data_IF_115570473237
#
_entry.id   IF_115570473237
#
_cell.length_a   1.000
_cell.length_b   1.000
_cell.length_c   1.000
_cell.angle_alpha   90.00
_cell.angle_beta   90.00
_cell.angle_gamma   90.00
#
_symmetry.space_group_name_H-M   'P 1'
#
loop_
_entity.id
_entity.type
_entity.pdbx_description
1 polymer ?
#
# COMPACT_ATOMS: atom_id res chain seq x y z
N UNK A 1 8.08 -0.65 14.48
CA UNK A 1 7.77 -1.14 12.70
C UNK A 1 6.85 -0.64 12.01
N UNK A 2 7.11 0.22 10.95
CA UNK A 2 5.40 0.96 10.58
C UNK A 2 4.53 -0.05 9.81
N UNK A 3 3.20 0.46 10.13
CA UNK A 3 2.37 -1.16 10.08
C UNK A 3 2.58 -1.58 8.72
N UNK A 4 2.68 -0.37 7.54
CA UNK A 4 2.59 -0.40 5.93
C UNK A 4 3.94 -1.57 5.92
N UNK A 5 4.80 -1.50 6.39
CA UNK A 5 6.06 -2.22 5.93
C UNK A 5 5.57 -3.67 6.68
N UNK A 6 4.96 -3.95 7.51
CA UNK A 6 4.73 -5.15 8.48
C UNK A 6 3.59 -5.90 7.30
N UNK A 7 2.66 -5.06 7.01
CA UNK A 7 1.09 -5.52 5.97
C UNK A 7 2.33 -6.12 4.81
N UNK A 8 3.14 -5.53 3.99
CA UNK A 8 3.99 -5.66 2.70
C UNK A 8 4.97 -6.90 3.15
N UNK A 9 5.36 -7.56 4.15
CA UNK A 9 6.31 -8.21 4.41
C UNK A 9 5.23 -9.71 4.59
N UNK A 10 4.34 -9.67 5.03
CA UNK A 10 2.87 -10.43 5.40
C UNK A 10 2.47 -11.11 4.25
N UNK A 11 2.13 -10.00 3.16
CA UNK A 11 1.59 -9.99 1.82
C UNK A 11 2.68 -10.58 1.07
N UNK A 12 3.71 -10.33 0.84
CA UNK A 12 4.93 -10.96 0.05
C UNK A 12 5.96 -12.06 0.27
N UNK A 13 5.89 -11.95 1.97
CA UNK A 13 6.60 -13.49 2.07
C UNK A 13 8.02 -13.23 2.10
N UNK A 14 8.63 -12.15 1.62
CA UNK A 14 10.07 -11.71 1.48
C UNK A 14 10.59 -10.26 2.27
N UNK A 15 11.19 -9.84 2.42
CA UNK A 15 11.89 -8.72 3.15
C UNK A 15 11.79 -7.30 2.01
N UNK A 16 11.04 -6.44 2.46
CA UNK A 16 10.58 -6.08 1.29
C UNK A 16 10.39 -3.85 2.66
N UNK A 17 10.47 -3.22 1.99
CA UNK A 17 10.77 -1.65 2.48
C UNK A 17 9.49 -1.03 1.89
N UNK A 18 9.29 0.00 2.48
CA UNK A 18 8.17 0.91 1.85
C UNK A 18 8.88 2.14 1.95
N UNK A 19 9.05 2.58 0.57
CA UNK A 19 9.19 4.50 0.13
C UNK A 19 8.01 4.71 0.08
N UNK A 20 7.79 5.33 0.73
CA UNK A 20 6.62 6.57 1.32
C UNK A 20 6.62 7.81 0.37
N UNK A 21 5.92 8.14 -0.17
CA UNK A 21 5.57 9.30 -1.68
C UNK A 21 4.15 9.94 -0.70
N UNK A 22 3.15 9.34 -0.06
CA UNK A 22 1.95 10.24 -0.34
C UNK A 22 1.64 9.57 1.11
N UNK A 23 1.40 10.32 2.13
CA UNK A 23 0.17 10.04 3.28
C UNK A 23 -0.77 11.24 4.01
N UNK A 24 -1.28 10.90 3.58
CA UNK A 24 -2.95 11.70 4.30
C UNK A 24 -3.81 11.05 5.34
N UNK A 25 -4.03 11.96 6.39
CA UNK A 25 -4.82 11.60 7.63
C UNK A 25 -5.84 12.27 7.71
N UNK A 26 -6.78 11.74 7.93
CA UNK A 26 -8.51 12.53 8.11
C UNK A 26 -9.23 12.31 9.11
N UNK A 27 -10.07 12.52 9.80
CA UNK A 27 -11.05 12.09 10.56
C UNK A 27 -10.87 10.29 11.07
N UNK A 28 -9.38 10.37 11.79
CA UNK A 28 -8.63 8.87 11.80
C UNK A 28 -8.84 8.17 10.91
N UNK A 29 -8.49 8.21 9.76
CA UNK A 29 -8.09 7.47 8.79
C UNK A 29 -7.18 8.23 8.12
N UNK A 30 -5.97 7.07 7.65
CA UNK A 30 -4.74 7.30 6.94
C UNK A 30 -4.80 6.47 5.77
N UNK A 31 -4.73 7.28 4.48
CA UNK A 31 -4.39 6.57 3.33
C UNK A 31 -2.53 6.62 3.64
N UNK A 32 -2.11 5.46 2.68
CA UNK A 32 -0.78 5.52 2.49
C UNK A 32 -0.33 5.06 1.22
N UNK A 33 0.40 5.73 0.18
CA UNK A 33 0.71 5.69 -0.82
C UNK A 33 2.15 5.68 -1.69
N UNK A 34 2.69 5.05 -2.31
CA UNK A 34 4.12 4.80 -1.89
C UNK A 34 4.83 3.65 -3.15
N UNK A 35 6.23 3.37 -3.39
CA UNK A 35 6.44 2.75 -3.75
C UNK A 35 7.32 1.43 -3.19
N UNK A 36 7.11 -0.01 -3.55
CA UNK A 36 8.02 -0.80 -2.80
C UNK A 36 9.20 -1.16 -3.13
N UNK A 37 10.16 -1.57 -2.59
CA UNK A 37 11.62 -0.99 -3.01
C UNK A 37 12.13 -2.44 -1.86
N UNK A 38 13.21 -3.33 -2.74
CA UNK A 38 13.92 -4.33 -1.89
C UNK A 38 14.28 -3.78 -0.57
N UNK A 39 14.57 -4.85 0.51
CA UNK A 39 15.43 -4.26 1.33
C UNK A 39 16.88 -3.63 1.57
N UNK A 40 17.41 -3.52 0.28
CA UNK A 40 18.43 -3.80 0.05
C UNK A 40 18.69 -2.19 -0.86
N UNK A 41 17.35 -1.37 -0.80
CA UNK A 41 17.04 -0.04 -1.26
C UNK A 41 16.91 -0.48 -2.83
N UNK A 42 17.03 -1.13 -3.73
CA UNK A 42 17.21 -1.40 -5.15
C UNK A 42 15.51 -1.48 -5.42
N UNK A 43 15.04 -1.40 -6.94
CA UNK A 43 13.31 -1.26 -7.27
C UNK A 43 13.02 -3.13 -6.95
N UNK A 44 11.92 -3.14 -6.09
CA UNK A 44 11.34 -4.15 -5.57
C UNK A 44 11.67 -5.47 -6.71
N UNK A 45 12.06 -6.61 -6.60
CA UNK A 45 11.59 -7.50 -7.49
C UNK A 45 10.72 -8.53 -6.57
N UNK A 46 9.49 -8.88 -7.38
CA UNK A 46 8.67 -9.87 -7.56
C UNK A 46 9.14 -11.19 -7.48
N UNK A 47 10.64 -11.65 -7.97
CA UNK A 47 10.56 -12.78 -8.22
C UNK A 47 10.99 -13.66 -6.10
N UNK A 48 10.12 -14.72 -6.56
CA UNK A 48 9.39 -15.79 -5.43
C UNK A 48 8.76 -15.24 -4.42
N UNK A 49 8.00 -14.37 -4.56
CA UNK A 49 6.57 -13.96 -4.64
C UNK A 49 6.02 -14.45 -4.50
N UNK A 50 4.55 -14.73 -4.29
CA UNK A 50 2.94 -15.51 -5.02
C UNK A 50 2.87 -14.79 -6.02
N UNK A 51 3.40 -13.25 -5.97
CA UNK A 51 3.27 -12.39 -6.98
C UNK A 51 3.99 -12.42 -8.00
N UNK A 52 5.22 -13.18 -8.10
CA UNK A 52 6.08 -12.68 -9.45
C UNK A 52 5.43 -13.12 -10.50
N UNK A 53 4.67 -13.99 -10.81
CA UNK A 53 3.88 -14.69 -12.13
C UNK A 53 3.45 -13.27 -12.84
N UNK A 54 2.36 -12.52 -11.53
CA UNK A 54 1.38 -11.65 -12.27
C UNK A 54 2.49 -10.38 -12.68
N UNK A 55 3.33 -10.12 -11.71
CA UNK A 55 4.11 -8.43 -12.03
C UNK A 55 5.31 -9.27 -13.24
N UNK A 56 5.69 -10.48 -13.85
CA UNK A 56 6.35 -10.83 -15.11
C UNK A 56 5.59 -10.51 -16.34
N UNK A 57 4.48 -10.80 -16.08
CA UNK A 57 2.81 -10.68 -17.00
C UNK A 57 2.51 -9.29 -17.24
N UNK A 58 3.14 -8.37 -16.19
CA UNK A 58 3.23 -7.10 -16.18
C UNK A 58 1.45 -6.75 -15.54
N UNK A 59 1.18 -7.33 -14.92
CA UNK A 59 -0.05 -7.17 -14.54
C UNK A 59 0.18 -6.69 -12.51
N UNK A 60 1.31 -6.35 -12.45
CA UNK A 60 1.50 -5.66 -11.06
C UNK A 60 2.36 -4.90 -11.24
N UNK A 61 2.00 -3.23 -10.67
CA UNK A 61 3.23 -2.28 -10.47
C UNK A 61 3.67 -2.44 -9.34
N UNK A 62 5.05 -1.75 -9.28
CA UNK A 62 5.87 -1.60 -7.65
C UNK A 62 5.23 -0.75 -6.71
N UNK A 63 3.94 -0.55 -6.84
CA UNK A 63 3.08 0.85 -5.61
C UNK A 63 2.53 -0.12 -4.60
N UNK A 64 2.59 0.46 -3.62
CA UNK A 64 1.48 0.16 -2.78
C UNK A 64 0.72 0.83 -2.15
N UNK A 65 -0.84 0.69 -1.83
CA UNK A 65 -1.82 1.76 -1.16
C UNK A 65 -2.27 0.67 -0.36
N UNK A 66 -2.32 1.40 0.97
CA UNK A 66 -2.88 0.97 1.93
C UNK A 66 -3.91 1.94 2.70
N UNK A 67 -4.75 1.51 3.36
CA UNK A 67 -5.89 2.20 4.32
C UNK A 67 -6.05 1.64 5.46
N UNK A 68 -5.91 2.46 6.17
CA UNK A 68 -5.51 2.41 7.66
C UNK A 68 -6.46 3.28 8.37
N UNK A 69 -7.33 3.04 9.63
CA UNK A 69 -7.85 3.42 10.65
C UNK A 69 -7.46 3.44 11.71
N UNK A 70 -7.91 4.76 12.78
CA UNK A 70 -7.44 4.62 14.08
C UNK A 70 -8.48 4.27 14.87
N UNK A 71 -8.47 3.36 15.83
CA UNK A 71 -9.05 2.01 16.83
C UNK A 71 -8.98 2.99 18.05
N UNK A 72 -8.37 4.25 18.26
CA UNK A 72 -7.92 4.89 19.87
C UNK A 72 -6.79 4.73 20.20
N UNK A 73 -6.23 3.58 19.83
CA UNK A 73 -5.23 2.68 20.87
C UNK A 73 -4.14 2.42 19.64
N UNK A 74 -4.08 2.20 18.24
CA UNK A 74 -3.03 1.44 17.10
C UNK A 74 -4.31 2.00 15.63
N UNK A 75 -3.04 2.84 14.90
CA UNK A 75 -3.68 2.66 13.69
C UNK A 75 -3.51 0.96 12.66
N UNK A 76 -4.67 0.51 12.60
CA UNK A 76 -5.63 -0.80 12.05
C UNK A 76 -5.14 -0.47 10.79
N UNK A 77 -4.62 -1.95 9.94
CA UNK A 77 -5.23 -1.87 8.49
C UNK A 77 -6.52 -2.47 7.98
N UNK A 78 -7.06 -1.31 7.54
CA UNK A 78 -8.73 -1.93 7.14
C UNK A 78 -8.48 -2.75 5.46
N UNK A 79 -7.33 -2.14 4.86
CA UNK A 79 -7.46 -2.79 3.31
C UNK A 79 -6.15 -2.21 2.41
N UNK A 80 -6.04 -2.82 1.90
CA UNK A 80 -4.26 -3.04 1.30
C UNK A 80 -4.00 -4.05 -0.05
N UNK A 81 -3.32 -2.48 -1.04
CA UNK A 81 -3.75 -3.51 -2.30
C UNK A 81 -1.64 -3.21 -2.77
N UNK A 82 -0.85 -4.44 -3.09
CA UNK A 82 0.28 -4.64 -3.44
C UNK A 82 0.29 -4.37 -4.65
N UNK A 83 1.08 -3.81 -5.03
CA UNK A 83 1.21 -3.32 -6.92
C UNK A 83 -0.10 -3.53 -7.47
N UNK A 84 -1.10 -2.76 -7.34
CA UNK A 84 -2.15 -2.54 -8.42
C UNK A 84 -2.20 -2.15 -9.41
N UNK A 85 -2.38 -2.77 -10.67
CA UNK A 85 -2.26 -1.90 -12.08
C UNK A 85 -3.02 -0.55 -12.04
N UNK A 86 -4.34 -0.73 -11.61
CA UNK A 86 -5.06 0.39 -11.42
C UNK A 86 -4.96 0.87 -10.15
N UNK A 87 -6.30 2.04 -9.88
CA UNK A 87 -6.73 2.70 -8.98
C UNK A 87 -7.34 1.75 -7.77
N UNK A 88 -6.61 1.23 -6.99
CA UNK A 88 -7.34 -0.18 -6.03
C UNK A 88 -8.35 0.50 -4.71
N UNK A 89 -7.90 1.42 -4.97
CA UNK A 89 -8.66 2.27 -3.62
C UNK A 89 -10.01 3.30 -4.88
N UNK A 90 -9.64 3.02 -5.69
CA UNK A 90 -11.15 3.94 -6.34
C UNK A 90 -12.10 3.01 -5.94
N UNK A 91 -13.37 3.67 -4.89
CA UNK A 91 -14.35 3.31 -4.33
C UNK A 91 -14.00 2.79 -2.68
N UNK A 92 -12.97 2.57 -2.18
CA UNK A 92 -12.54 2.64 -1.03
C UNK A 92 -13.29 3.44 0.02
N UNK A 93 -13.61 4.83 0.02
CA UNK A 93 -14.40 5.82 0.79
C UNK A 93 -15.47 5.54 0.64
N UNK A 94 -16.37 4.74 -0.17
CA UNK A 94 -17.58 4.33 -0.16
C UNK A 94 -17.96 2.99 0.51
N UNK A 95 -17.03 2.06 0.12
CA UNK A 95 -17.02 0.81 0.68
C UNK A 95 -16.55 0.68 2.35
N UNK A 96 -15.61 1.89 2.39
CA UNK A 96 -15.13 1.46 3.87
C UNK A 96 -15.97 2.91 5.04
N UNK A 97 -16.71 3.73 4.34
CA UNK A 97 -16.72 5.39 4.64
C UNK A 97 -15.53 6.19 5.23
N UNK A 98 -14.48 6.16 4.44
CA UNK A 98 -13.49 6.96 4.19
C UNK A 98 -13.43 8.35 4.01
N UNK A 99 -12.88 9.31 4.62
CA UNK A 99 -13.19 10.74 3.63
C UNK A 99 -12.62 10.44 2.03
N UNK A 100 -13.11 10.99 1.49
CA UNK A 100 -12.44 11.10 0.21
C UNK A 100 -11.27 11.90 -0.52
N UNK A 101 -11.15 12.57 0.50
CA UNK A 101 -10.09 13.60 0.77
C UNK A 101 -9.00 12.93 0.85
N UNK A 102 -8.55 11.82 1.79
CA UNK A 102 -7.20 11.05 1.81
C UNK A 102 -6.79 10.00 0.65
N UNK A 103 -7.51 10.23 -0.11
CA UNK A 103 -7.43 9.18 -1.27
C UNK A 103 -6.72 10.07 -2.65
N UNK A 104 -6.72 11.54 -2.50
CA UNK A 104 -5.60 12.11 -3.03
C UNK A 104 -4.14 12.04 -2.85
N UNK A 105 -3.50 11.52 -3.98
CA UNK A 105 -2.24 11.41 -4.46
C UNK A 105 -1.51 12.58 -5.19
N UNK A 106 -0.90 13.25 -5.07
CA UNK A 106 -0.25 14.48 -5.83
C UNK A 106 0.16 13.89 -7.08
N UNK A 107 -0.64 14.30 -8.25
CA UNK A 107 -0.05 14.23 -8.85
C UNK A 107 1.23 15.40 -9.60
N UNK A 108 1.84 14.64 -10.02
CA UNK A 108 3.77 15.65 -10.48
C UNK A 108 3.33 15.73 -11.62
#
# INVERSE_FOLDING_TARGET
MHPVVADLRAQLGVPAEFEEKTVNIEDGWAFVYGKIVGADGLPFDYGGTPFAEAAANGGRSRTYAGLFRDNGAAWTRVDSAVGPTDLAWDGWAERYGAPAAIFRIPTD
#
